data_IF_088636153391
#
_entry.id   IF_088636153391
#
_cell.length_a   1.000
_cell.length_b   1.000
_cell.length_c   1.000
_cell.angle_alpha   90.00
_cell.angle_beta   90.00
_cell.angle_gamma   90.00
#
_symmetry.space_group_name_H-M   'P 1'
#
loop_
_entity.id
_entity.type
_entity.pdbx_description
1 polymer ?
#
# COMPACT_ATOMS: atom_id res chain seq x y z
N UNK A 1 34.78 20.06 20.37
CA UNK A 1 33.33 19.66 19.86
C UNK A 1 33.78 18.76 18.53
N UNK A 2 32.16 17.61 18.40
CA UNK A 2 32.17 16.62 17.04
C UNK A 2 31.78 18.38 16.53
N UNK A 3 32.21 18.14 15.24
CA UNK A 3 31.81 19.29 14.18
C UNK A 3 29.92 18.63 13.81
N UNK A 4 28.86 19.97 13.63
CA UNK A 4 28.12 18.98 13.05
C UNK A 4 28.04 18.20 11.92
N UNK A 5 27.24 17.50 11.74
CA UNK A 5 26.70 16.52 10.79
C UNK A 5 26.31 17.21 9.72
N UNK A 6 26.70 17.46 8.33
CA UNK A 6 26.71 17.60 6.90
C UNK A 6 25.53 17.60 6.84
N UNK A 7 24.99 18.11 5.34
CA UNK A 7 23.41 17.51 5.27
C UNK A 7 23.97 16.09 4.35
N UNK A 8 24.66 15.70 3.76
CA UNK A 8 24.49 14.53 3.24
C UNK A 8 24.85 13.82 4.38
N UNK A 9 25.39 13.47 5.42
CA UNK A 9 25.13 13.30 6.96
C UNK A 9 24.11 12.68 7.17
N UNK A 10 22.98 14.00 7.08
CA UNK A 10 21.80 14.24 8.07
C UNK A 10 21.00 13.25 6.99
N UNK A 11 21.06 13.60 5.86
CA UNK A 11 20.37 13.18 4.69
C UNK A 11 20.68 11.22 5.09
N UNK A 12 21.73 10.49 4.73
CA UNK A 12 22.08 9.49 4.94
C UNK A 12 21.54 8.93 6.55
N UNK A 13 21.46 9.58 7.65
CA UNK A 13 21.28 8.81 8.96
C UNK A 13 19.67 8.86 8.50
N UNK A 14 18.79 9.83 8.24
CA UNK A 14 17.34 9.89 8.55
C UNK A 14 16.57 8.90 7.32
N UNK A 15 17.93 8.37 6.34
CA UNK A 15 17.02 7.06 5.46
C UNK A 15 17.48 5.96 6.08
N UNK A 16 18.32 5.69 7.01
CA UNK A 16 18.43 4.84 7.52
C UNK A 16 17.46 4.02 9.02
N UNK A 17 17.08 3.01 8.89
CA UNK A 17 16.57 1.91 9.85
C UNK A 17 16.48 2.37 11.68
N UNK A 18 17.69 2.72 11.63
CA UNK A 18 17.91 3.12 13.23
C UNK A 18 17.22 4.37 13.75
N UNK A 19 17.53 5.19 12.00
CA UNK A 19 17.19 6.58 12.26
C UNK A 19 15.33 6.48 12.85
N UNK A 20 14.98 5.58 11.76
CA UNK A 20 12.81 5.40 12.12
C UNK A 20 12.85 5.15 13.55
N UNK A 21 13.66 4.00 14.01
CA UNK A 21 13.23 4.01 15.41
C UNK A 21 13.40 4.78 16.77
N UNK A 22 14.51 5.51 16.37
CA UNK A 22 15.36 7.17 17.09
C UNK A 22 13.83 7.66 17.30
N UNK A 23 13.50 8.35 16.12
CA UNK A 23 12.76 8.95 15.69
C UNK A 23 11.29 8.90 16.19
N UNK A 24 10.89 7.56 16.42
CA UNK A 24 9.43 7.02 16.65
C UNK A 24 9.67 6.84 17.74
N UNK A 25 10.77 6.38 18.32
CA UNK A 25 10.94 6.44 20.26
C UNK A 25 10.26 8.01 20.98
N UNK A 26 10.74 9.06 20.16
CA UNK A 26 10.75 10.44 20.62
C UNK A 26 8.90 10.75 20.72
N UNK A 27 8.60 10.19 19.53
CA UNK A 27 7.06 10.69 19.48
C UNK A 27 6.09 9.33 20.55
N UNK A 28 6.66 8.24 20.80
CA UNK A 28 6.08 7.58 21.70
C UNK A 28 6.34 7.47 22.94
N UNK A 29 7.56 8.17 23.29
CA UNK A 29 7.59 9.07 24.84
C UNK A 29 6.87 9.89 25.02
N UNK A 30 6.61 10.86 24.14
CA UNK A 30 5.35 12.08 24.23
C UNK A 30 4.02 11.89 24.40
N UNK A 31 3.73 9.97 23.74
CA UNK A 31 2.25 9.94 23.98
C UNK A 31 2.34 9.04 25.18
N UNK A 32 3.09 8.66 26.12
CA UNK A 32 3.57 8.32 27.14
C UNK A 32 3.00 9.33 28.47
N UNK A 33 3.35 10.39 27.98
CA UNK A 33 3.59 11.37 28.66
C UNK A 33 2.64 12.45 28.93
N UNK A 34 1.56 11.89 28.01
CA UNK A 34 -0.07 13.25 27.20
C UNK A 34 0.57 14.17 27.09
N UNK A 35 1.77 14.10 26.14
CA UNK A 35 1.98 15.60 25.16
C UNK A 35 2.22 15.89 24.03
N UNK A 36 0.87 14.65 23.35
CA UNK A 36 1.01 14.59 22.20
C UNK A 36 -0.33 16.19 22.36
N UNK A 37 -0.37 16.39 20.57
CA UNK A 37 -1.07 17.89 20.47
C UNK A 37 -2.30 17.45 20.36
N UNK A 38 -2.50 16.41 19.46
CA UNK A 38 -4.45 15.79 18.87
C UNK A 38 -4.64 14.77 19.75
N UNK A 39 -3.89 14.60 20.36
CA UNK A 39 -4.89 12.77 21.20
C UNK A 39 -4.19 12.49 22.32
N UNK A 40 -4.62 12.03 22.96
CA UNK A 40 -4.01 10.89 24.27
C UNK A 40 -4.13 9.58 23.74
N UNK A 41 -2.65 8.89 24.36
CA UNK A 41 -2.47 7.33 24.14
C UNK A 41 -3.42 6.71 25.36
N UNK A 42 -4.22 5.98 25.73
CA UNK A 42 -4.74 5.14 26.83
C UNK A 42 -4.24 3.65 26.42
N UNK A 43 -2.84 3.79 27.32
CA UNK A 43 -2.41 2.08 27.30
C UNK A 43 -2.56 1.57 27.78
N UNK A 44 -3.71 1.65 29.14
CA UNK A 44 -4.32 0.82 29.52
C UNK A 44 -5.33 0.06 28.54
N UNK A 45 -6.01 0.42 27.90
CA UNK A 45 -6.29 -0.41 26.53
C UNK A 45 -6.08 -1.06 25.87
N UNK A 46 -4.42 -1.07 25.85
CA UNK A 46 -4.08 -2.17 24.38
C UNK A 46 -4.52 -3.07 24.74
N UNK A 47 -4.52 -4.13 25.63
CA UNK A 47 -5.41 -5.68 26.20
C UNK A 47 -6.53 -5.61 25.49
N UNK A 48 -7.19 -4.73 25.79
CA UNK A 48 -8.60 -4.80 25.61
C UNK A 48 -8.65 -4.51 23.38
N UNK A 49 -7.68 -3.82 23.22
CA UNK A 49 -7.71 -3.43 21.65
C UNK A 49 -7.52 -5.00 21.05
N UNK A 50 -6.33 -5.54 21.60
CA UNK A 50 -5.62 -6.85 20.93
C UNK A 50 -6.76 -7.78 21.22
N UNK A 51 -7.36 -7.74 22.49
CA UNK A 51 -8.44 -8.61 22.26
C UNK A 51 -9.67 -9.02 21.51
N UNK A 52 -10.14 -7.58 21.81
CA UNK A 52 -11.24 -7.04 20.36
C UNK A 52 -10.75 -7.91 18.65
N UNK A 53 -9.48 -6.95 18.30
CA UNK A 53 -9.16 -7.53 17.43
C UNK A 53 -8.72 -9.07 16.96
N UNK A 54 -8.29 -9.93 18.11
CA UNK A 54 -8.53 -11.11 17.77
C UNK A 54 -9.80 -11.74 17.54
N UNK A 55 -10.36 -10.94 17.89
CA UNK A 55 -12.08 -11.26 18.25
C UNK A 55 -12.53 -11.39 16.81
N UNK A 56 -12.36 -10.13 15.93
CA UNK A 56 -12.75 -9.86 14.68
C UNK A 56 -12.00 -11.06 13.33
N UNK A 57 -10.28 -11.02 14.36
CA UNK A 57 -10.08 -11.99 13.60
C UNK A 57 -10.96 -14.00 13.00
N UNK A 58 -11.01 -14.18 14.69
CA UNK A 58 -11.46 -15.26 14.88
C UNK A 58 -13.01 -15.39 14.54
N UNK A 59 -14.22 -14.30 14.66
CA UNK A 59 -15.21 -13.91 13.77
C UNK A 59 -15.20 -15.02 12.25
N UNK A 60 -14.35 -14.05 11.56
CA UNK A 60 -13.92 -14.13 10.02
C UNK A 60 -13.43 -15.11 9.49
N UNK A 61 -12.29 -15.50 10.46
CA UNK A 61 -11.67 -16.77 9.92
C UNK A 61 -11.96 -17.84 11.07
N UNK A 62 -12.39 -19.60 10.60
CA UNK A 62 -12.00 -20.56 11.58
C UNK A 62 -10.54 -20.81 11.69
N UNK A 63 -10.67 -21.49 12.53
CA UNK A 63 -9.20 -21.58 13.09
C UNK A 63 -8.28 -22.30 12.77
N UNK A 64 -8.84 -23.12 11.34
CA UNK A 64 -7.80 -24.17 10.45
C UNK A 64 -7.52 -23.28 9.84
N UNK A 65 -8.34 -22.08 9.08
CA UNK A 65 -7.92 -21.04 8.08
C UNK A 65 -7.18 -19.71 8.60
N UNK A 66 -6.69 -19.52 9.80
CA UNK A 66 -5.94 -18.43 10.86
C UNK A 66 -4.24 -18.20 9.80
N UNK A 67 -3.60 -19.58 9.36
CA UNK A 67 -2.41 -19.86 8.91
C UNK A 67 -2.68 -18.98 7.62
N UNK A 68 -3.63 -19.32 6.71
CA UNK A 68 -4.38 -18.70 5.19
C UNK A 68 -4.30 -17.54 5.15
N UNK A 69 -4.46 -17.05 6.33
CA UNK A 69 -5.47 -14.94 5.97
C UNK A 69 -4.20 -14.71 5.00
N UNK A 70 -4.85 -14.43 3.73
CA UNK A 70 -4.53 -13.32 3.22
C UNK A 70 -3.54 -11.62 3.72
N UNK A 71 -2.47 -11.51 3.40
CA UNK A 71 -2.20 -10.11 3.80
C UNK A 71 -2.86 -8.91 2.96
N UNK A 72 -3.14 -8.44 4.23
CA UNK A 72 -3.77 -6.93 3.71
C UNK A 72 -2.76 -6.06 3.09
N UNK A 73 -2.51 -6.59 1.38
CA UNK A 73 -1.43 -5.94 1.31
C UNK A 73 -2.00 -4.96 0.12
N UNK A 74 -1.55 -3.82 -0.64
CA UNK A 74 -2.07 -3.18 -1.61
C UNK A 74 -2.71 -4.30 -3.24
N UNK A 75 -1.92 -5.75 -3.10
CA UNK A 75 -2.49 -6.39 -3.77
C UNK A 75 -3.94 -6.77 -3.68
N UNK A 76 -4.30 -6.75 -2.39
CA UNK A 76 -5.33 -7.20 -2.22
C UNK A 76 -6.89 -5.92 -2.60
N UNK A 77 -6.46 -4.36 -3.08
CA UNK A 77 -7.17 -3.23 -3.15
C UNK A 77 -7.38 -3.99 -4.79
N UNK A 78 -6.64 -4.43 -6.10
CA UNK A 78 -6.93 -4.50 -7.08
C UNK A 78 -7.87 -5.64 -6.85
N UNK A 79 -7.53 -6.38 -6.05
CA UNK A 79 -8.65 -7.62 -6.58
C UNK A 79 -10.52 -7.57 -6.30
N UNK A 80 -10.52 -5.74 -5.59
CA UNK A 80 -11.98 -5.98 -5.36
C UNK A 80 -12.73 -5.88 -6.14
N UNK A 81 -14.41 -6.10 -5.49
CA UNK A 81 -15.09 -7.09 -6.13
C UNK A 81 -14.92 -8.40 -7.01
N UNK A 82 -13.83 -9.20 -6.11
CA UNK A 82 -13.55 -10.15 -6.31
C UNK A 82 -12.79 -10.60 -7.56
N UNK A 83 -12.35 -9.76 -8.13
CA UNK A 83 -11.57 -10.04 -9.65
C UNK A 83 -10.27 -9.83 -9.66
N UNK A 84 -9.81 -10.80 -9.94
CA UNK A 84 -8.13 -10.99 -10.21
C UNK A 84 -7.50 -10.24 -11.07
N UNK A 85 -7.25 -9.19 -11.15
CA UNK A 85 -6.74 -8.01 -11.94
C UNK A 85 -5.16 -8.16 -12.15
N UNK A 86 -4.76 -8.58 -11.29
CA UNK A 86 -2.92 -8.85 -10.90
C UNK A 86 -2.12 -10.13 -11.85
N UNK A 87 -3.30 -11.19 -11.55
CA UNK A 87 -3.48 -12.40 -12.37
C UNK A 87 -3.32 -12.11 -13.49
N UNK A 88 -4.43 -11.66 -14.39
CA UNK A 88 -4.79 -11.01 -15.52
C UNK A 88 -3.71 -10.08 -16.66
N UNK A 89 -3.17 -9.27 -15.08
CA UNK A 89 -2.20 -8.61 -16.03
C UNK A 89 -0.94 -9.61 -16.42
N UNK A 90 -0.40 -9.86 -14.71
CA UNK A 90 0.45 -10.83 -15.62
C UNK A 90 0.41 -12.14 -16.66
N UNK A 91 -0.84 -12.81 -16.72
CA UNK A 91 -1.04 -13.24 -18.08
C UNK A 91 -0.72 -12.84 -19.29
N UNK A 92 -1.05 -11.29 -19.59
CA UNK A 92 -1.03 -10.93 -20.45
C UNK A 92 0.39 -9.85 -21.05
N UNK A 93 1.63 -10.75 -20.16
CA UNK A 93 2.83 -10.79 -20.37
C UNK A 93 3.92 -12.03 -20.54
N UNK A 94 2.37 -12.95 -20.49
CA UNK A 94 3.02 -14.47 -19.86
C UNK A 94 3.68 -14.61 -21.93
N UNK A 95 5.05 -15.26 -21.40
CA UNK A 95 5.78 -15.68 -22.95
C UNK A 95 6.34 -14.28 -23.70
N UNK A 96 6.14 -12.99 -23.90
CA UNK A 96 6.56 -11.82 -24.17
C UNK A 96 7.84 -11.59 -22.89
N UNK A 97 7.66 -12.01 -21.72
CA UNK A 97 8.77 -11.24 -20.48
C UNK A 97 9.23 -12.61 -19.27
N UNK A 98 10.69 -12.50 -18.94
CA UNK A 98 10.95 -13.30 -18.04
C UNK A 98 10.10 -12.98 -16.44
N UNK A 99 10.50 -14.01 -15.77
CA UNK A 99 9.85 -13.68 -14.31
C UNK A 99 10.29 -12.44 -13.40
N UNK A 100 11.53 -12.06 -13.72
CA UNK A 100 11.96 -11.19 -13.01
C UNK A 100 11.80 -9.74 -13.40
N UNK A 101 11.28 -9.25 -14.71
CA UNK A 101 10.27 -8.36 -15.42
C UNK A 101 9.18 -8.64 -14.93
N UNK A 102 8.42 -9.19 -15.05
CA UNK A 102 7.08 -9.97 -14.57
C UNK A 102 7.25 -8.81 -12.98
N UNK A 103 7.96 -9.15 -12.10
CA UNK A 103 8.16 -8.70 -10.66
C UNK A 103 8.95 -7.33 -10.65
N UNK A 104 9.19 -6.73 -11.69
CA UNK A 104 10.26 -5.12 -11.82
C UNK A 104 8.79 -4.42 -11.68
N UNK A 105 7.97 -5.02 -12.88
CA UNK A 105 6.65 -4.09 -13.54
C UNK A 105 5.66 -4.38 -12.23
N UNK A 106 5.25 -5.56 -11.81
CA UNK A 106 4.53 -5.18 -10.29
C UNK A 106 4.80 -4.54 -9.20
N UNK A 107 5.99 -4.54 -8.64
CA UNK A 107 6.69 -3.52 -7.97
C UNK A 107 6.41 -2.20 -8.14
N UNK A 108 6.90 -1.36 -9.32
CA UNK A 108 6.61 -0.45 -10.78
C UNK A 108 4.72 -0.14 -10.19
N UNK A 109 3.92 -1.01 -10.34
CA UNK A 109 2.69 -0.41 -10.12
C UNK A 109 2.59 -0.54 -8.89
N UNK A 110 2.92 -1.28 -7.81
CA UNK A 110 2.66 -1.45 -6.15
C UNK A 110 2.98 0.11 -5.64
N UNK A 111 4.33 0.19 -5.84
CA UNK A 111 4.90 1.25 -5.06
C UNK A 111 3.98 2.70 -5.68
N UNK A 112 4.15 2.79 -7.09
CA UNK A 112 3.24 4.23 -7.87
C UNK A 112 1.83 4.16 -6.76
N UNK A 113 1.14 3.21 -6.74
CA UNK A 113 -0.37 2.88 -6.26
C UNK A 113 0.00 3.02 -4.90
N UNK A 114 0.56 2.63 -3.94
CA UNK A 114 0.79 2.81 -2.51
C UNK A 114 1.18 4.49 -2.44
N UNK A 115 2.40 5.35 -3.23
CA UNK A 115 2.09 6.45 -3.26
C UNK A 115 0.92 7.37 -3.73
N UNK A 116 0.07 7.09 -4.50
CA UNK A 116 -0.99 7.93 -4.78
C UNK A 116 -2.35 7.55 -3.71
N UNK A 117 -2.46 6.78 -2.52
CA UNK A 117 -3.40 6.71 -1.53
C UNK A 117 -2.77 7.32 -0.47
N UNK A 118 -1.57 8.07 -0.64
CA UNK A 118 -1.24 8.71 0.31
C UNK A 118 -1.88 10.38 0.44
N UNK A 119 -2.82 10.25 0.18
CA UNK A 119 -3.27 12.46 -0.05
C UNK A 119 -4.49 12.44 -0.68
N UNK A 120 -5.14 11.14 -1.27
CA UNK A 120 -7.12 11.55 -2.02
C UNK A 120 -7.82 11.89 -0.92
N UNK A 121 -7.95 11.80 0.33
CA UNK A 121 -9.04 11.96 0.91
C UNK A 121 -10.24 10.94 0.93
N UNK A 122 -10.92 10.80 1.82
CA UNK A 122 -12.31 9.98 2.00
C UNK A 122 -13.68 9.99 0.74
N UNK A 123 -13.17 11.42 0.05
CA UNK A 123 -14.40 11.99 -0.77
C UNK A 123 -14.17 11.29 -2.32
N UNK A 124 -12.89 10.89 -2.80
CA UNK A 124 -12.73 10.62 -4.04
C UNK A 124 -12.94 9.21 -4.47
N UNK A 125 -13.63 8.99 -5.52
CA UNK A 125 -14.25 7.83 -6.43
C UNK A 125 -13.46 7.64 -7.66
N UNK A 126 -13.31 6.41 -8.28
CA UNK A 126 -12.60 6.34 -10.03
C UNK A 126 -13.97 5.32 -10.07
N UNK A 127 -14.02 5.43 -11.32
CA UNK A 127 -15.54 5.07 -12.20
C UNK A 127 -14.79 3.76 -13.24
N UNK A 128 -14.90 2.39 -12.99
CA UNK A 128 -14.20 1.40 -13.61
C UNK A 128 -14.96 1.35 -14.98
N UNK A 129 -14.22 1.55 -15.96
CA UNK A 129 -15.91 1.13 -16.93
C UNK A 129 -15.58 -0.26 -17.49
N UNK A 130 -16.52 -0.96 -18.22
CA UNK A 130 -16.55 -2.26 -18.96
C UNK A 130 -15.56 -2.87 -19.87
N UNK A 131 -15.40 -3.82 -19.28
CA UNK A 131 -13.88 -4.76 -19.47
C UNK A 131 -13.95 -5.85 -19.83
N UNK A 132 -13.30 -6.58 -20.13
CA UNK A 132 -13.07 -8.37 -19.80
C UNK A 132 -13.54 -8.78 -18.38
N UNK A 133 -13.02 -8.17 -17.50
CA UNK A 133 -13.25 -8.70 -16.22
C UNK A 133 -14.28 -7.71 -15.70
N UNK A 134 -14.97 -6.54 -15.45
CA UNK A 134 -15.62 -5.47 -15.43
C UNK A 134 -17.09 -5.47 -16.31
N UNK A 135 -18.14 -6.07 -16.26
CA UNK A 135 -18.91 -6.07 -16.84
C UNK A 135 -19.93 -4.79 -17.44
N UNK A 136 -20.09 -4.52 -16.27
CA UNK A 136 -20.86 -3.02 -16.14
C UNK A 136 -20.21 -2.16 -15.42
N UNK A 137 -20.17 -1.23 -15.96
CA UNK A 137 -19.41 0.23 -14.91
C UNK A 137 -19.97 0.29 -13.49
N UNK A 138 -18.84 0.29 -12.66
CA UNK A 138 -18.35 0.35 -11.46
C UNK A 138 -18.00 1.21 -10.82
N UNK A 139 -18.00 2.25 -9.37
CA UNK A 139 -17.66 3.37 -9.04
C UNK A 139 -16.77 2.33 -7.86
N UNK A 140 -15.20 2.86 -7.05
CA UNK A 140 -15.12 2.58 -6.17
C UNK A 140 -14.36 3.75 -5.40
N UNK A 141 -14.45 3.58 -4.08
CA UNK A 141 -13.89 4.95 -3.35
C UNK A 141 -12.56 4.31 -2.64
N UNK A 142 -12.43 5.15 -2.02
CA UNK A 142 -10.82 5.18 -1.10
C UNK A 142 -9.41 4.30 -1.70
N UNK A 143 -8.84 3.49 -0.84
CA UNK A 143 -7.95 2.46 -1.35
C UNK A 143 -8.19 1.91 -2.10
N UNK A 144 -9.17 1.28 -2.67
CA UNK A 144 -9.45 -0.03 -3.66
C UNK A 144 -10.11 0.69 -4.90
N UNK A 145 -10.50 2.44 -5.14
CA UNK A 145 -10.61 3.22 -6.37
C UNK A 145 -8.96 3.42 -6.48
N UNK A 146 -8.42 3.86 -5.63
CA UNK A 146 -6.59 4.48 -6.27
C UNK A 146 -6.33 3.62 -6.56
N UNK A 147 -6.49 2.23 -6.07
CA UNK A 147 -6.22 0.97 -6.80
C UNK A 147 -5.98 0.53 -8.15
N UNK A 148 -7.04 0.73 -8.54
CA UNK A 148 -8.17 0.82 -9.77
C UNK A 148 -7.36 1.55 -11.07
N UNK A 149 -7.78 3.20 -10.38
CA UNK A 149 -7.08 4.13 -11.36
C UNK A 149 -5.51 4.05 -11.07
N UNK A 150 -5.09 4.12 -10.55
CA UNK A 150 -3.15 3.43 -10.68
C UNK A 150 -2.94 2.56 -11.32
N UNK A 151 -4.05 1.43 -11.40
CA UNK A 151 -3.58 0.10 -12.80
C UNK A 151 -4.17 0.59 -13.81
N UNK A 152 -4.82 1.58 -14.33
CA UNK A 152 -5.55 1.80 -15.38
C UNK A 152 -4.79 2.78 -16.16
N UNK A 153 -3.98 3.74 -14.97
CA UNK A 153 -2.76 4.32 -15.75
C UNK A 153 -1.87 4.02 -16.24
N UNK A 154 -1.85 2.87 -15.24
CA UNK A 154 -0.37 2.29 -15.82
C UNK A 154 -0.37 1.40 -17.04
N UNK A 155 -1.65 0.76 -17.16
CA UNK A 155 -1.92 -0.17 -18.29
C UNK A 155 -1.98 0.66 -19.48
N UNK A 156 -2.18 1.88 -19.28
CA UNK A 156 -2.36 2.81 -20.29
C UNK A 156 -0.54 3.23 -20.53
N UNK A 157 0.36 3.04 -19.91
CA UNK A 157 1.88 3.82 -19.80
C UNK A 157 1.88 5.13 -19.30
N UNK A 158 0.64 5.77 -18.59
CA UNK A 158 0.97 7.08 -18.40
C UNK A 158 1.99 7.16 -17.35
N UNK A 159 3.05 6.22 -16.74
CA UNK A 159 3.77 6.44 -16.24
C UNK A 159 5.56 6.06 -16.74
N UNK A 160 5.46 5.89 -17.87
CA UNK A 160 6.56 5.49 -18.32
C UNK A 160 6.63 6.37 -19.57
N UNK A 161 8.15 7.04 -19.38
CA UNK A 161 8.81 7.89 -20.45
C UNK A 161 9.14 7.36 -22.15
N UNK A 162 8.96 6.18 -22.15
CA UNK A 162 8.94 5.05 -23.31
C UNK A 162 7.58 4.49 -23.93
N UNK A 163 7.32 4.95 -24.83
CA UNK A 163 6.35 4.17 -25.70
C UNK A 163 6.53 3.07 -26.20
N UNK A 164 7.61 2.00 -26.02
CA UNK A 164 7.84 0.89 -26.10
C UNK A 164 7.60 0.16 -24.99
N UNK A 165 7.75 0.64 -23.79
CA UNK A 165 7.27 0.18 -22.68
C UNK A 165 6.68 0.65 -21.67
N UNK A 166 5.46 0.80 -22.39
CA UNK A 166 4.41 1.11 -21.56
C UNK A 166 4.41 0.52 -19.78
N UNK A 167 4.74 -0.82 -19.75
CA UNK A 167 4.17 -1.20 -18.13
C UNK A 167 5.54 -1.06 -17.23
N UNK A 168 6.28 0.12 -17.57
CA UNK A 168 7.45 0.66 -16.34
C UNK A 168 7.17 1.61 -15.52
N UNK A 169 7.55 2.51 -14.67
CA UNK A 169 7.82 3.68 -14.09
C UNK A 169 8.80 3.87 -13.91
N UNK A 170 9.29 5.55 -14.69
CA UNK A 170 10.61 6.32 -15.11
C UNK A 170 10.50 7.49 -14.84
#
# INVERSE_FOLDING_TARGET
MTPAPTTAETVAYLRSLPAVRERAELVYAKAQDRQLKHFDVDFTKLNDVAKFVVSLIKRDYDAKDIPNIPPHTRLRHFDVGQKDRIQQLCESWKGRIDNIETVRRLVDLIVVSVLLDAGAGDRWTFEVKPDNIQKVARSYSRSEGLALASLAMFKEGRFSGDIHRAHQVD
#
